data_IF_849855303459
#
_entry.id   IF_849855303459
#
_cell.length_a   1.000
_cell.length_b   1.000
_cell.length_c   1.000
_cell.angle_alpha   90.00
_cell.angle_beta   90.00
_cell.angle_gamma   90.00
#
_symmetry.space_group_name_H-M   'P 1'
#
loop_
_entity.id
_entity.type
_entity.pdbx_description
1 polymer ?
#
# COMPACT_ATOMS: atom_id res chain seq x y z
N UNK A 1 13.78 4.11 -23.82
CA UNK A 1 13.35 4.91 -22.16
C UNK A 1 12.92 3.52 -21.40
N UNK A 2 13.91 2.88 -20.42
CA UNK A 2 13.26 2.47 -19.30
C UNK A 2 12.05 2.39 -18.39
N UNK A 3 10.91 2.74 -18.26
CA UNK A 3 9.82 3.17 -17.41
C UNK A 3 10.05 3.64 -16.30
N UNK A 4 10.34 4.08 -15.72
CA UNK A 4 10.67 4.83 -14.45
C UNK A 4 9.75 4.24 -13.35
N UNK A 5 8.50 4.56 -13.84
CA UNK A 5 7.27 3.88 -13.19
C UNK A 5 6.69 2.89 -13.60
N UNK A 6 6.03 2.01 -12.46
CA UNK A 6 5.44 0.77 -12.95
C UNK A 6 3.51 1.13 -12.59
N UNK A 7 2.64 0.96 -13.50
CA UNK A 7 1.33 1.61 -13.00
C UNK A 7 0.29 0.73 -12.26
N UNK A 8 -0.75 0.92 -11.48
CA UNK A 8 -1.39 0.42 -10.59
C UNK A 8 -1.91 -0.92 -11.20
N UNK A 9 -2.33 -1.09 -12.15
CA UNK A 9 -2.66 -2.55 -13.18
C UNK A 9 -1.24 -3.27 -13.21
N UNK A 10 -0.64 -2.51 -13.62
CA UNK A 10 1.27 -3.41 -13.96
C UNK A 10 1.76 -3.90 -12.99
N UNK A 11 1.75 -3.21 -11.64
CA UNK A 11 1.42 -3.41 -10.79
C UNK A 11 1.08 -5.00 -10.04
N UNK A 12 0.09 -4.62 -9.84
CA UNK A 12 -0.99 -5.59 -9.32
C UNK A 12 -0.55 -7.08 -10.30
N UNK A 13 -0.31 -6.66 -11.93
CA UNK A 13 -0.66 -8.18 -12.65
C UNK A 13 1.33 -8.84 -12.43
N UNK A 14 1.96 -8.16 -11.79
CA UNK A 14 2.96 -8.59 -11.97
C UNK A 14 3.83 -9.10 -10.13
N UNK A 15 2.43 -8.65 -9.11
CA UNK A 15 2.15 -9.60 -8.08
C UNK A 15 1.96 -10.77 -8.22
N UNK A 16 0.77 -10.64 -9.34
CA UNK A 16 -0.37 -12.42 -9.38
C UNK A 16 0.98 -12.83 -10.25
N UNK A 17 1.60 -12.38 -11.12
CA UNK A 17 2.29 -13.86 -11.96
C UNK A 17 3.80 -13.86 -10.72
N UNK A 18 4.21 -12.98 -9.50
CA UNK A 18 4.75 -13.73 -8.85
C UNK A 18 5.10 -15.20 -7.99
N UNK A 19 3.49 -15.11 -7.53
CA UNK A 19 2.97 -16.28 -6.74
C UNK A 19 2.43 -17.34 -8.03
N UNK A 20 1.90 -17.15 -9.16
CA UNK A 20 1.53 -17.94 -10.04
C UNK A 20 3.26 -18.92 -10.43
N UNK A 21 3.93 -17.78 -10.79
CA UNK A 21 5.08 -18.75 -11.02
C UNK A 21 5.90 -19.82 -10.48
N UNK A 22 5.72 -19.54 -9.00
CA UNK A 22 6.35 -20.57 -8.09
C UNK A 22 5.30 -21.51 -7.45
N UNK A 23 4.08 -21.21 -7.66
CA UNK A 23 3.13 -21.69 -7.18
C UNK A 23 1.50 -21.98 -7.35
N UNK A 24 1.25 -22.35 -8.76
CA UNK A 24 0.15 -21.46 -9.26
C UNK A 24 -1.75 -21.97 -8.32
N UNK A 25 -1.37 -22.55 -7.40
CA UNK A 25 -2.23 -23.16 -6.35
C UNK A 25 -2.00 -22.28 -4.86
N UNK A 26 -1.29 -21.44 -4.70
CA UNK A 26 -1.36 -20.42 -3.94
C UNK A 26 -2.39 -19.21 -3.75
N UNK A 27 -2.84 -18.82 -2.38
CA UNK A 27 -3.82 -17.75 -2.55
C UNK A 27 -2.94 -16.50 -2.33
N UNK A 28 -3.32 -15.15 -3.03
CA UNK A 28 -2.66 -14.31 -2.95
C UNK A 28 -4.34 -13.27 -2.88
N UNK A 29 -3.80 -12.42 -1.29
CA UNK A 29 -4.27 -11.25 -1.50
C UNK A 29 -3.75 -10.36 -1.56
N UNK A 30 -4.22 -8.77 -1.94
CA UNK A 30 -3.60 -7.73 -1.78
C UNK A 30 -4.52 -6.80 -1.18
N UNK A 31 -3.69 -5.85 -0.31
CA UNK A 31 -4.89 -5.26 0.15
C UNK A 31 -3.86 -3.80 0.73
N UNK A 32 -5.12 -2.54 0.87
CA UNK A 32 -4.47 -0.59 0.69
C UNK A 32 -4.15 -0.15 0.28
N UNK A 33 -5.02 -0.52 -0.88
CA UNK A 33 -4.79 0.41 -2.48
C UNK A 33 -6.15 0.50 -2.87
N UNK A 34 -6.92 -0.29 -1.83
CA UNK A 34 -8.64 -0.11 -2.67
C UNK A 34 -9.23 1.56 -3.29
N UNK A 35 -8.51 2.48 -2.14
CA UNK A 35 -8.87 3.59 -2.17
C UNK A 35 -8.00 4.73 -3.23
N UNK A 36 -7.19 3.81 -4.23
CA UNK A 36 -6.61 4.61 -5.69
C UNK A 36 -6.75 3.93 -6.73
N UNK A 37 -7.84 5.28 -7.35
CA UNK A 37 -8.43 5.41 -8.47
C UNK A 37 -7.15 5.00 -9.40
N UNK A 38 -6.17 5.87 -9.31
CA UNK A 38 -4.69 5.41 -10.51
C UNK A 38 -3.72 5.80 -9.38
N UNK A 39 -2.61 4.77 -9.89
CA UNK A 39 -1.12 5.67 -9.27
C UNK A 39 0.28 4.72 -10.03
N UNK A 40 1.05 5.04 -9.88
CA UNK A 40 2.66 5.04 -10.49
C UNK A 40 3.42 5.02 -9.64
N UNK A 41 3.91 3.08 -9.54
CA UNK A 41 4.93 2.68 -8.38
C UNK A 41 6.64 3.32 -8.98
N UNK A 42 7.51 3.46 -8.24
CA UNK A 42 8.83 3.04 -8.52
C UNK A 42 9.30 2.13 -9.12
N UNK A 43 9.65 1.61 -10.37
CA UNK A 43 9.54 0.40 -10.83
C UNK A 43 10.83 -0.49 -10.33
N UNK A 44 11.60 0.41 -10.02
CA UNK A 44 12.67 -0.78 -9.12
C UNK A 44 12.16 -1.28 -7.94
N UNK A 45 11.28 -0.01 -7.03
CA UNK A 45 11.04 -0.85 -5.52
C UNK A 45 9.57 -2.02 -5.99
N UNK A 46 9.08 -1.92 -7.26
CA UNK A 46 8.47 -2.78 -7.58
C UNK A 46 9.13 -4.35 -8.20
N UNK A 47 10.05 -4.38 -8.46
CA UNK A 47 10.82 -5.34 -9.06
C UNK A 47 11.65 -5.75 -7.62
N UNK A 48 11.61 -5.19 -6.36
CA UNK A 48 11.96 -5.73 -5.12
C UNK A 48 11.22 -6.72 -4.66
N UNK A 49 9.88 -6.03 -4.51
CA UNK A 49 8.81 -6.71 -3.71
C UNK A 49 8.26 -7.50 -4.72
N UNK A 50 8.22 -7.48 -5.81
CA UNK A 50 8.08 -8.37 -7.00
C UNK A 50 9.17 -9.90 -6.50
N UNK A 51 10.35 -9.87 -6.70
CA UNK A 51 11.19 -10.52 -6.19
C UNK A 51 10.76 -11.08 -4.66
N UNK A 52 10.45 -10.26 -3.53
CA UNK A 52 9.92 -10.96 -2.39
C UNK A 52 8.77 -11.83 -2.06
N UNK A 53 8.07 -11.52 -2.81
CA UNK A 53 6.91 -12.59 -3.22
C UNK A 53 6.94 -13.38 -3.94
N UNK A 54 7.87 -13.55 -4.56
CA UNK A 54 8.49 -15.14 -5.52
C UNK A 54 9.33 -15.96 -3.61
N UNK A 55 10.11 -14.86 -3.16
CA UNK A 55 10.42 -15.46 -2.34
C UNK A 55 9.79 -16.53 -0.87
N UNK A 56 8.74 -15.70 -0.52
CA UNK A 56 7.26 -16.11 0.24
C UNK A 56 6.49 -17.41 -0.18
N UNK A 57 6.31 -17.17 -1.87
CA UNK A 57 5.78 -18.11 -2.57
C UNK A 57 6.30 -19.10 -2.74
N UNK A 58 7.69 -19.69 -2.92
CA UNK A 58 8.43 -20.61 -3.12
C UNK A 58 8.11 -21.73 -1.88
N UNK A 59 8.43 -20.66 -0.60
CA UNK A 59 8.05 -21.73 0.57
C UNK A 59 6.70 -22.88 0.32
N UNK A 60 6.99 -23.81 0.96
CA UNK A 60 5.95 -24.94 0.71
C UNK A 60 5.01 -24.80 1.85
N UNK A 61 5.38 -24.53 3.01
CA UNK A 61 4.80 -24.16 4.06
C UNK A 61 3.98 -22.86 4.49
N UNK A 62 4.20 -22.56 3.30
CA UNK A 62 3.16 -21.13 3.50
C UNK A 62 1.36 -20.91 1.81
N UNK A 63 0.41 -21.67 2.81
CA UNK A 63 -0.32 -21.62 1.65
C UNK A 63 -1.16 -20.24 1.03
N UNK A 64 -0.63 -19.37 1.30
CA UNK A 64 -1.21 -17.85 1.11
C UNK A 64 -0.24 -17.16 1.25
N UNK A 65 -0.37 -15.83 0.93
CA UNK A 65 0.66 -14.74 0.40
C UNK A 65 -0.05 -13.87 0.54
N UNK A 66 -0.06 -12.62 1.05
CA UNK A 66 -0.28 -11.25 1.82
C UNK A 66 0.27 -10.43 1.28
N UNK A 67 0.41 -9.07 0.41
CA UNK A 67 0.76 -8.05 0.00
C UNK A 67 -0.15 -6.68 0.80
N UNK A 68 0.26 -6.60 1.76
CA UNK A 68 -0.86 -5.19 2.51
C UNK A 68 0.34 -3.49 2.44
N UNK A 69 -0.46 -3.19 1.59
CA UNK A 69 0.65 -1.41 1.52
C UNK A 69 0.18 -0.74 2.79
N UNK A 70 0.74 -0.30 3.26
CA UNK A 70 0.54 0.42 4.46
C UNK A 70 1.39 1.73 4.43
N UNK A 71 0.63 3.04 4.92
CA UNK A 71 1.26 4.13 4.99
C UNK A 71 2.39 4.36 6.08
N UNK A 72 3.50 4.63 5.46
CA UNK A 72 4.53 4.36 6.26
C UNK A 72 4.70 5.48 7.21
N UNK A 73 3.59 6.73 7.31
CA UNK A 73 4.15 7.78 8.32
C UNK A 73 2.46 7.53 8.77
N UNK A 74 2.32 6.94 9.87
CA UNK A 74 1.02 6.23 10.37
C UNK A 74 0.11 7.85 11.05
N UNK A 75 0.13 8.69 11.01
CA UNK A 75 -0.26 9.79 11.94
C UNK A 75 -0.19 11.11 10.55
N UNK A 76 -1.51 11.41 10.23
CA UNK A 76 -1.03 12.73 8.98
C UNK A 76 -2.07 13.82 10.02
N UNK A 77 -1.99 15.42 10.21
CA UNK A 77 -2.33 15.74 10.76
C UNK A 77 -3.05 16.47 9.44
N UNK A 78 -4.42 17.12 9.28
CA UNK A 78 -5.17 17.47 8.09
C UNK A 78 -6.33 18.62 8.57
N UNK A 79 -6.45 19.52 8.10
CA UNK A 79 -7.40 20.53 8.06
C UNK A 79 -8.39 20.24 7.45
N UNK A 80 -9.85 20.05 7.85
CA UNK A 80 -11.28 20.09 7.90
C UNK A 80 -11.61 21.10 7.31
N UNK A 81 -12.64 21.53 6.44
CA UNK A 81 -13.47 22.48 6.35
C UNK A 81 -14.82 22.14 5.78
N UNK A 82 -15.79 22.31 6.98
CA UNK A 82 -16.88 22.52 6.84
C UNK A 82 -17.40 23.64 6.28
N UNK A 83 -18.46 23.59 5.30
CA UNK A 83 -19.11 24.73 3.94
C UNK A 83 -20.32 24.80 4.23
N UNK A 84 -21.03 25.31 4.48
CA UNK A 84 -22.72 25.77 4.46
C UNK A 84 -22.52 26.53 2.57
N UNK A 85 -23.31 25.79 2.01
CA UNK A 85 -23.42 25.72 0.36
C UNK A 85 -24.91 26.25 0.36
N UNK A 86 -25.69 27.58 -0.15
CA UNK A 86 -26.87 28.29 -0.31
C UNK A 86 -27.88 27.50 -1.30
N UNK A 87 -28.55 27.87 -1.77
CA UNK A 87 -29.82 27.12 -2.93
C UNK A 87 -28.98 27.29 -3.99
N UNK A 88 -28.04 28.57 -4.23
CA UNK A 88 -27.73 29.16 -5.82
C UNK A 88 -26.54 28.66 -6.16
N UNK A 89 -25.93 27.61 -4.73
CA UNK A 89 -24.53 26.65 -5.35
C UNK A 89 -23.62 27.99 -4.79
N UNK A 90 -23.49 28.87 -3.84
CA UNK A 90 -22.45 30.00 -3.10
C UNK A 90 -21.88 29.33 -1.80
N UNK A 91 -20.95 29.06 -1.45
CA UNK A 91 -20.50 29.44 0.03
C UNK A 91 -20.72 30.34 0.65
N UNK A 92 -21.44 30.45 1.79
CA UNK A 92 -21.61 31.34 2.69
C UNK A 92 -21.38 31.26 3.87
N UNK A 93 -20.72 30.24 4.80
CA UNK A 93 -19.97 30.03 5.68
C UNK A 93 -19.14 28.74 5.62
N UNK A 94 -18.44 28.96 6.15
CA UNK A 94 -17.03 27.82 6.60
C UNK A 94 -16.43 27.95 8.07
N UNK A 95 -16.52 27.19 8.48
CA UNK A 95 -15.32 26.43 9.41
C UNK A 95 -14.47 25.52 9.84
N UNK A 96 -13.46 26.25 9.79
CA UNK A 96 -11.94 25.37 9.89
C UNK A 96 -11.59 24.67 11.03
N UNK A 97 -11.35 23.13 10.76
CA UNK A 97 -10.74 22.15 12.00
C UNK A 97 -9.48 21.64 11.91
N UNK A 98 -9.33 21.07 12.91
CA UNK A 98 -8.03 20.07 12.60
C UNK A 98 -8.19 18.79 12.96
N UNK A 99 -7.81 17.70 12.30
CA UNK A 99 -7.94 16.31 13.02
C UNK A 99 -6.87 15.14 12.82
N UNK A 100 -6.27 14.75 13.67
CA UNK A 100 -5.84 13.79 13.19
C UNK A 100 -5.72 12.17 12.69
N UNK A 101 -5.43 11.98 11.73
CA UNK A 101 -5.75 10.47 11.20
C UNK A 101 -4.66 9.51 11.53
N UNK A 102 -5.18 8.56 12.62
CA UNK A 102 -4.50 7.80 12.89
C UNK A 102 -4.18 6.42 12.56
N UNK A 103 -3.71 5.60 11.68
CA UNK A 103 -3.51 3.97 11.32
C UNK A 103 -2.69 3.27 11.93
N UNK A 104 -3.52 2.07 11.93
CA UNK A 104 -2.21 0.74 12.22
C UNK A 104 -0.77 1.04 11.52
N UNK A 105 -0.10 0.50 12.65
CA UNK A 105 1.35 0.31 11.77
C UNK A 105 1.23 -1.07 11.38
N UNK A 106 2.64 -1.42 10.58
CA UNK A 106 3.05 -2.74 10.35
C UNK A 106 3.02 -4.08 11.74
N UNK A 107 3.39 -3.31 12.71
CA UNK A 107 2.77 -4.07 14.21
C UNK A 107 1.56 -4.88 13.85
N UNK A 108 0.53 -4.01 13.75
CA UNK A 108 -0.80 -4.79 13.84
C UNK A 108 -0.53 -6.08 13.06
N UNK A 109 -0.10 -5.50 11.42
CA UNK A 109 -0.17 -7.25 10.52
C UNK A 109 0.89 -8.50 10.64
N UNK A 110 2.23 -7.60 11.49
CA UNK A 110 3.08 -8.86 12.27
C UNK A 110 3.11 -9.76 13.27
N UNK A 111 1.47 -9.38 14.26
CA UNK A 111 1.28 -10.03 15.05
C UNK A 111 1.40 -11.56 15.12
N UNK A 112 2.30 -12.09 16.00
CA UNK A 112 2.86 -13.44 15.74
C UNK A 112 3.25 -13.88 14.58
N UNK A 113 4.03 -12.95 14.19
CA UNK A 113 5.04 -13.39 13.06
C UNK A 113 6.61 -13.66 13.65
N UNK A 114 6.63 -15.28 13.38
CA UNK A 114 7.94 -15.53 14.38
C UNK A 114 9.07 -15.10 13.35
N UNK A 115 9.20 -14.81 11.59
CA UNK A 115 10.65 -14.23 11.58
C UNK A 115 9.75 -13.17 10.59
N UNK A 116 11.21 -12.13 10.79
CA UNK A 116 10.76 -10.38 10.75
C UNK A 116 12.05 -9.88 9.83
N UNK A 117 12.10 -9.74 8.58
CA UNK A 117 13.13 -9.23 7.66
C UNK A 117 12.89 -8.09 7.36
N UNK A 118 13.50 -6.98 7.72
CA UNK A 118 13.32 -5.21 7.35
C UNK A 118 14.06 -4.90 6.60
N UNK A 119 13.57 -4.53 4.96
CA UNK A 119 14.50 -4.14 3.91
C UNK A 119 14.26 -3.05 3.47
N UNK A 120 13.29 -2.41 4.62
CA UNK A 120 13.13 -1.00 4.63
C UNK A 120 14.08 0.47 5.00
N UNK A 121 14.95 1.18 4.16
CA UNK A 121 15.40 2.02 4.28
C UNK A 121 14.87 2.86 6.06
N UNK A 122 15.50 3.86 6.35
CA UNK A 122 15.01 4.73 7.99
C UNK A 122 14.28 5.78 7.86
N UNK A 123 13.75 5.84 7.79
CA UNK A 123 12.48 7.48 8.32
C UNK A 123 13.52 8.31 7.62
N UNK A 124 13.14 9.23 6.57
CA UNK A 124 14.03 10.60 5.92
C UNK A 124 14.86 9.49 5.02
N UNK A 125 15.37 8.66 4.76
CA UNK A 125 16.16 8.16 4.30
C UNK A 125 15.98 7.29 2.97
N UNK A 126 15.85 8.26 1.92
CA UNK A 126 15.25 7.39 0.29
C UNK A 126 15.80 6.96 -0.57
#
# INVERSE_FOLDING_TARGET
>A
MKLMHTSLPEFMLKIMQAVIKRSPNKKLEVRGLENLKSAKMQSLRTGRIESAVEEVANDKDIDRVEVIVLPRVPETMHTVIVKGIDKYGNAKKAILEVINIIHPTEEAELENCEEIIDRRPQLGRH
#
